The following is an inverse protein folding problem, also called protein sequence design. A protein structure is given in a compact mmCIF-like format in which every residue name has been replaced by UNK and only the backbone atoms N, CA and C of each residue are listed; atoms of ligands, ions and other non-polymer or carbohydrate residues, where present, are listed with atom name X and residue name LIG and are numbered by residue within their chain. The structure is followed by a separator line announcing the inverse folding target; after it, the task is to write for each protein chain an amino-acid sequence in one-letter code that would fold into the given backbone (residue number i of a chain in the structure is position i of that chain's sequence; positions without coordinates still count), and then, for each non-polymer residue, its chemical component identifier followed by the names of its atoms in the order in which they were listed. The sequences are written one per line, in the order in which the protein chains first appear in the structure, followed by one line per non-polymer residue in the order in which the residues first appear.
data_IF_208875664450
#
_entry.id   IF_208875664450
#
_cell.length_a   1.000
_cell.length_b   1.000
_cell.length_c   1.000
_cell.angle_alpha   90.00
_cell.angle_beta   90.00
_cell.angle_gamma   90.00
#
_symmetry.space_group_name_H-M   'P 1'
#
loop_
_entity.id
_entity.type
_entity.pdbx_description
1 polymer ?
#
# COMPACT_ATOMS: atom_id res chain seq x y z
N UNK A 1 -2.85 13.82 15.15
CA UNK A 1 -2.41 14.98 15.77
C UNK A 1 -1.26 14.90 14.02
N UNK A 2 -1.95 15.30 13.18
CA UNK A 2 -1.05 15.22 11.70
C UNK A 2 -1.77 16.38 10.93
N UNK A 3 -2.98 16.79 11.34
CA UNK A 3 -4.03 17.48 10.43
C UNK A 3 -4.25 19.00 11.34
N UNK A 4 -4.06 19.35 12.54
CA UNK A 4 -3.75 20.24 13.12
C UNK A 4 -3.62 21.97 12.49
N UNK A 5 -2.26 21.55 11.57
CA UNK A 5 -1.37 22.87 11.01
C UNK A 5 -2.16 23.02 9.07
N UNK A 6 -3.02 22.25 8.78
CA UNK A 6 -3.72 22.33 7.24
C UNK A 6 -4.66 23.62 7.65
N UNK A 7 -4.49 24.08 6.79
CA UNK A 7 -5.76 25.21 6.02
C UNK A 7 -6.96 24.60 5.88
N UNK A 8 -8.22 25.01 5.61
CA UNK A 8 -9.05 24.27 5.82
C UNK A 8 -9.50 24.08 3.62
N UNK A 9 -8.51 24.63 2.64
CA UNK A 9 -8.04 24.21 1.16
C UNK A 9 -7.30 23.11 1.13
N UNK A 10 -6.27 22.93 1.71
CA UNK A 10 -5.42 21.65 2.29
C UNK A 10 -5.77 20.43 2.63
N UNK A 11 -7.32 20.53 3.77
CA UNK A 11 -7.77 19.15 4.63
C UNK A 11 -8.22 19.00 3.19
N UNK A 12 -9.34 19.28 2.80
CA UNK A 12 -10.18 18.90 1.30
C UNK A 12 -8.71 18.71 0.16
N UNK A 13 -8.15 19.63 -0.23
CA UNK A 13 -6.90 19.17 -1.22
C UNK A 13 -6.44 17.44 -0.90
N UNK A 14 -6.06 17.20 0.63
CA UNK A 14 -5.14 15.99 1.25
C UNK A 14 -6.47 14.71 1.10
N UNK A 15 -7.60 14.98 1.84
CA UNK A 15 -8.67 14.20 1.83
C UNK A 15 -8.81 13.99 0.32
N UNK A 16 -9.53 14.38 -0.40
CA UNK A 16 -9.51 14.43 -1.63
C UNK A 16 -8.51 13.37 -2.53
N UNK A 17 -7.20 13.53 -1.99
CA UNK A 17 -5.88 13.15 -2.82
C UNK A 17 -5.65 11.27 -2.23
N UNK A 18 -5.51 12.14 -0.76
CA UNK A 18 -5.81 10.44 0.43
C UNK A 18 -6.64 9.19 -0.28
N UNK A 19 -8.31 9.65 -0.35
CA UNK A 19 -8.98 8.74 -0.68
C UNK A 19 -9.39 8.04 -1.91
N UNK A 20 -8.42 8.66 -2.90
CA UNK A 20 -8.04 8.50 -4.42
C UNK A 20 -6.63 7.47 -3.98
N UNK A 21 -5.27 7.75 -3.39
CA UNK A 21 -4.53 6.98 -3.32
C UNK A 21 -4.32 5.55 -1.94
N UNK A 22 -5.71 5.54 -1.48
CA UNK A 22 -5.27 4.40 -0.57
C UNK A 22 -6.04 3.68 -0.75
N UNK A 23 -5.23 2.11 -0.92
CA UNK A 23 -5.73 0.94 -1.45
C UNK A 23 -6.73 0.61 0.12
N UNK A 24 -7.59 -0.44 -0.43
CA UNK A 24 -8.69 -1.54 0.68
C UNK A 24 -7.87 -2.34 1.04
N UNK A 25 -7.69 -2.60 1.84
CA UNK A 25 -7.29 -4.05 2.63
C UNK A 25 -7.84 -5.34 1.84
N UNK A 26 -9.25 -5.28 2.08
CA UNK A 26 -9.90 -5.95 1.92
C UNK A 26 -9.47 -6.69 0.32
N UNK A 27 -9.62 -6.25 -0.47
CA UNK A 27 -9.15 -5.92 -2.02
C UNK A 27 -7.68 -6.73 -2.18
N UNK A 28 -6.66 -6.13 -1.81
CA UNK A 28 -5.11 -6.90 -1.29
C UNK A 28 -5.19 -7.92 -0.77
N UNK A 29 -6.04 -8.20 0.04
CA UNK A 29 -6.03 -9.42 0.60
C UNK A 29 -7.16 -10.55 -0.21
N UNK A 30 -7.81 -10.05 -0.66
CA UNK A 30 -8.48 -11.20 -2.02
C UNK A 30 -7.78 -11.56 -3.26
N UNK A 31 -6.90 -10.61 -3.63
CA UNK A 31 -5.95 -10.56 -4.79
C UNK A 31 -4.74 -11.26 -3.75
N UNK A 32 -4.19 -11.53 -3.01
CA UNK A 32 -3.57 -12.22 -2.78
C UNK A 32 -3.78 -13.62 -2.68
N UNK A 33 -5.02 -13.86 -2.01
CA UNK A 33 -5.66 -15.36 -1.83
C UNK A 33 -5.91 -15.95 -3.43
N UNK A 34 -6.23 -15.06 -4.35
CA UNK A 34 -6.46 -15.57 -5.72
C UNK A 34 -5.01 -15.64 -6.79
N UNK A 35 -4.43 -14.60 -6.09
CA UNK A 35 -3.32 -14.62 -6.90
C UNK A 35 -1.61 -14.26 -6.59
N UNK A 36 -1.85 -14.57 -5.26
CA UNK A 36 -0.41 -14.39 -4.37
C UNK A 36 0.57 -15.53 -4.19
N UNK A 37 0.24 -16.42 -5.33
CA UNK A 37 0.77 -17.49 -5.42
C UNK A 37 2.14 -17.39 -6.76
N UNK A 38 1.24 -16.60 -7.07
CA UNK A 38 2.07 -15.77 -8.90
C UNK A 38 2.62 -14.06 -8.28
N UNK A 39 2.43 -14.11 -6.97
CA UNK A 39 3.19 -12.97 -6.20
C UNK A 39 2.39 -11.44 -6.70
N UNK A 40 1.15 -11.35 -7.38
CA UNK A 40 0.74 -10.28 -7.80
C UNK A 40 0.07 -9.29 -7.19
N UNK A 41 0.08 -9.89 -5.92
CA UNK A 41 -0.53 -8.91 -4.67
C UNK A 41 0.66 -7.43 -4.39
N UNK A 42 2.02 -8.32 -4.33
CA UNK A 42 3.17 -8.39 -3.62
C UNK A 42 3.55 -7.08 -4.72
N UNK A 43 3.27 -6.94 -6.63
CA UNK A 43 3.36 -6.32 -7.20
C UNK A 43 2.61 -5.00 -7.33
N UNK A 44 1.06 -5.32 -6.56
CA UNK A 44 -0.03 -4.05 -6.69
C UNK A 44 0.11 -3.63 -5.19
N UNK A 45 1.03 -3.60 -4.47
CA UNK A 45 1.58 -3.09 -3.21
C UNK A 45 3.60 -2.52 -3.66
N UNK A 46 3.48 -2.35 -4.66
CA UNK A 46 5.10 -1.91 -5.38
C UNK A 46 6.26 -2.60 -4.03
N UNK A 47 6.13 -4.01 -3.92
CA UNK A 47 6.80 -4.73 -3.14
C UNK A 47 7.44 -5.70 -4.50
N UNK A 48 8.01 -5.30 -5.50
CA UNK A 48 8.12 -6.04 -6.85
C UNK A 48 9.27 -6.47 -6.44
N UNK A 49 10.41 -6.65 -5.41
CA UNK A 49 11.53 -7.72 -5.20
C UNK A 49 11.40 -8.84 -4.50
N UNK A 50 9.76 -9.24 -3.86
CA UNK A 50 9.34 -10.32 -2.90
C UNK A 50 8.53 -11.09 -4.33
N UNK A 51 7.85 -10.24 -5.09
CA UNK A 51 6.81 -10.33 -5.79
C UNK A 51 7.99 -11.64 -7.48
N UNK A 52 8.93 -10.78 -7.71
CA UNK A 52 9.90 -11.59 -8.58
C UNK A 52 10.60 -12.37 -7.39
N UNK A 53 10.88 -12.66 -6.08
CA UNK A 53 11.44 -13.72 -5.52
C UNK A 53 10.51 -15.21 -5.14
N UNK A 54 9.01 -14.75 -5.58
CA UNK A 54 8.49 -15.93 -5.55
C UNK A 54 8.16 -16.38 -6.94
N UNK A 55 7.95 -15.51 -7.58
CA UNK A 55 8.08 -15.95 -9.43
C UNK A 55 9.59 -16.81 -9.75
N UNK A 56 10.57 -16.72 -8.95
CA UNK A 56 12.10 -17.13 -9.42
C UNK A 56 12.27 -18.89 -8.09
N UNK A 57 11.44 -18.33 -7.08
CA UNK A 57 11.27 -19.94 -6.61
C UNK A 57 9.95 -20.68 -6.48
N UNK A 58 9.52 -20.02 -7.35
CA UNK A 58 7.90 -21.34 -7.89
C UNK A 58 7.44 -21.02 -6.77
N UNK A 59 7.24 -19.70 -5.99
CA UNK A 59 6.39 -19.83 -4.40
C UNK A 59 7.01 -20.52 -3.88
N UNK A 60 8.23 -21.56 -3.71
CA UNK A 60 8.34 -21.96 -2.60
C UNK A 60 7.33 -23.18 -1.76
N UNK A 61 6.16 -23.81 -2.57
CA UNK A 61 5.47 -24.99 -2.01
C UNK A 61 4.32 -24.31 -1.39
N UNK A 62 3.81 -23.05 -1.98
CA UNK A 62 2.65 -22.31 -0.99
C UNK A 62 3.34 -21.91 0.51
N UNK A 63 4.08 -21.96 1.02
CA UNK A 63 4.71 -21.50 2.49
C UNK A 63 4.81 -20.05 2.59
N UNK A 64 5.61 -19.54 1.25
CA UNK A 64 5.62 -17.67 1.03
C UNK A 64 3.97 -17.44 0.67
N UNK A 65 2.84 -18.27 0.29
CA UNK A 65 1.42 -17.52 0.16
C UNK A 65 0.66 -17.32 1.40
N UNK A 66 1.34 -18.75 2.22
CA UNK A 66 0.38 -18.73 3.75
C UNK A 66 0.89 -17.26 4.78
N UNK A 67 2.20 -17.22 4.38
CA UNK A 67 2.58 -16.27 4.86
C UNK A 67 2.52 -14.53 4.91
N UNK A 68 2.58 -14.74 3.79
CA UNK A 68 1.57 -13.12 3.03
C UNK A 68 0.08 -13.28 3.19
N UNK A 69 -0.67 -14.15 3.65
CA UNK A 69 -2.01 -13.56 4.06
C UNK A 69 -1.90 -12.99 5.70
N UNK A 70 -0.87 -13.58 6.17
CA UNK A 70 -0.67 -12.82 7.59
C UNK A 70 -0.17 -11.24 7.83
N UNK A 71 0.72 -11.11 6.50
CA UNK A 71 1.85 -10.18 6.45
C UNK A 71 0.95 -8.66 5.66
N UNK A 72 0.44 -9.36 4.53
CA UNK A 72 -0.38 -8.43 3.66
C UNK A 72 -1.25 -7.17 4.30
N UNK A 73 -1.95 -7.31 5.28
CA UNK A 73 -2.68 -6.46 6.22
C UNK A 73 -2.07 -5.45 6.47
N UNK A 74 -0.53 -5.46 7.09
CA UNK A 74 0.01 -4.87 7.62
C UNK A 74 1.07 -3.72 6.82
N UNK A 75 1.44 -4.49 5.43
CA UNK A 75 2.01 -3.85 4.24
C UNK A 75 1.60 -3.00 3.63
N UNK A 76 0.06 -3.15 3.38
CA UNK A 76 -1.10 -2.45 2.79
C UNK A 76 -1.31 -1.20 3.82
N UNK A 77 -0.86 -1.26 4.94
CA UNK A 77 -1.24 -0.27 6.28
C UNK A 77 -0.23 0.88 6.17
N UNK A 78 1.27 0.14 6.06
CA UNK A 78 2.42 0.68 5.69
C UNK A 78 2.44 1.57 4.09
N UNK A 79 1.88 0.60 3.39
CA UNK A 79 2.13 1.73 2.15
C UNK A 79 1.22 2.74 1.98
N UNK A 80 -0.21 2.60 2.64
CA UNK A 80 -1.02 3.39 2.98
C UNK A 80 -0.44 4.99 3.78
N UNK A 81 -0.21 4.37 4.46
CA UNK A 81 0.68 5.70 5.57
C UNK A 81 1.98 6.19 4.91
N UNK A 82 2.55 5.78 3.55
CA UNK A 82 3.74 6.14 3.09
C UNK A 82 3.28 7.22 2.37
N UNK A 83 1.92 7.05 1.57
CA UNK A 83 1.02 7.44 0.41
C UNK A 83 1.10 8.75 1.18
N UNK A 84 -0.15 8.72 2.47
CA UNK A 84 -0.32 9.97 3.41
C UNK A 84 0.57 10.89 3.50
N UNK A 85 1.66 10.45 3.91
CA UNK A 85 2.67 11.16 4.20
C UNK A 85 3.51 12.21 2.88
N UNK A 86 3.61 11.38 2.30
CA UNK A 86 4.25 11.95 0.29
C UNK A 86 3.25 12.79 0.22
N UNK A 87 1.55 12.80 0.14
CA UNK A 87 0.46 13.96 -0.26
C UNK A 87 0.85 14.96 0.30
N UNK A 88 0.97 14.61 1.77
CA UNK A 88 0.84 16.06 3.12
C UNK A 88 2.18 16.82 2.25
N UNK A 89 3.35 15.67 2.50
CA UNK A 89 5.06 16.92 1.80
C UNK A 89 4.68 17.17 0.59
N UNK A 90 4.06 16.90 -0.22
CA UNK A 90 3.58 17.72 -1.77
C UNK A 90 2.95 18.64 -1.04
N UNK A 91 2.12 18.59 -0.47
CA UNK A 91 0.90 19.85 0.15
C UNK A 91 1.65 21.06 0.83
N UNK A 92 2.44 20.42 1.13
CA UNK A 92 3.44 21.90 2.25
C UNK A 92 4.25 22.26 1.58
N UNK A 93 4.85 21.56 0.46
CA UNK A 93 5.78 22.28 -0.16
C UNK A 93 5.47 22.64 -1.19
N UNK A 94 4.09 22.96 -1.68
CA UNK A 94 3.21 23.81 -2.96
C UNK A 94 3.42 25.31 -1.88
N UNK A 95 3.29 25.77 -0.67
CA UNK A 95 3.33 26.41 -0.18
C UNK A 95 4.25 27.13 0.17
N UNK A 96 6.04 26.85 0.24
CA UNK A 96 7.07 27.06 0.26
C UNK A 96 6.76 28.07 -0.86
#
# INVERSE_FOLDING_TARGET
MMTKDLTNEQKMLFNSQLSSAMKDRNTVLILSVLVGGWGVDRFYIGDMGMGLLKLFTLGLCGILWLIDIFTIRGKTDQYNRAKANEILASIKMMES
#
